data_IF_584576690405
#
_entry.id   IF_584576690405
#
_cell.length_a   1.000
_cell.length_b   1.000
_cell.length_c   1.000
_cell.angle_alpha   90.00
_cell.angle_beta   90.00
_cell.angle_gamma   90.00
#
_symmetry.space_group_name_H-M   'P 1'
#
loop_
_entity.id
_entity.type
_entity.pdbx_description
1 polymer ?
#
# COMPACT_ATOMS: atom_id res chain seq x y z
N UNK A 1 -12.42 13.77 7.13
CA UNK A 1 -12.24 12.03 7.05
C UNK A 1 -12.30 12.07 8.42
N UNK A 2 -13.93 11.12 8.84
CA UNK A 2 -14.76 11.05 10.00
C UNK A 2 -13.98 10.84 10.93
N UNK A 3 -12.80 9.32 10.84
CA UNK A 3 -11.79 8.71 11.96
C UNK A 3 -10.71 10.00 12.15
N UNK A 4 -10.06 11.03 11.34
CA UNK A 4 -9.50 12.33 11.77
C UNK A 4 -10.27 13.17 12.24
N UNK A 5 -11.32 13.49 12.14
CA UNK A 5 -12.26 14.42 12.85
C UNK A 5 -12.69 13.92 14.21
N UNK A 6 -13.19 12.40 14.05
CA UNK A 6 -13.18 11.98 15.57
C UNK A 6 -12.03 12.11 16.74
N UNK A 7 -11.06 11.79 15.85
CA UNK A 7 -9.57 11.66 17.06
C UNK A 7 -9.72 12.99 17.39
N UNK A 8 -9.63 14.07 17.00
CA UNK A 8 -9.44 15.69 17.78
C UNK A 8 -10.70 16.28 18.55
N UNK A 9 -12.03 14.87 18.38
CA UNK A 9 -12.36 15.63 19.09
C UNK A 9 -12.74 15.24 20.63
N UNK A 10 -12.84 13.33 19.96
CA UNK A 10 -12.64 12.24 21.53
C UNK A 10 -11.34 11.99 21.74
N UNK A 11 -11.51 10.89 23.03
CA UNK A 11 -10.20 10.34 23.60
C UNK A 11 -9.83 8.96 23.51
N UNK A 12 -11.17 8.42 23.57
CA UNK A 12 -11.00 6.39 23.99
C UNK A 12 -11.63 5.93 22.33
N UNK A 13 -10.53 4.98 21.72
CA UNK A 13 -10.99 4.07 20.55
C UNK A 13 -10.58 2.68 20.84
N UNK A 14 -11.95 2.06 20.44
CA UNK A 14 -11.87 0.70 20.25
C UNK A 14 -11.83 0.09 18.96
N UNK A 15 -10.05 -0.80 18.92
CA UNK A 15 -10.60 -1.40 17.33
C UNK A 15 -10.94 -3.02 17.64
N UNK A 16 -11.65 -3.45 16.59
CA UNK A 16 -12.24 -4.81 17.07
C UNK A 16 -11.72 -5.65 15.75
N UNK A 17 -11.10 -6.34 15.99
CA UNK A 17 -10.17 -7.44 15.29
C UNK A 17 -7.98 -7.08 15.75
N UNK A 18 -7.38 -7.75 16.11
CA UNK A 18 -6.00 -7.69 15.93
C UNK A 18 -5.13 -7.91 14.86
N UNK A 19 -5.81 -8.28 13.53
CA UNK A 19 -4.76 -8.21 12.39
C UNK A 19 -4.46 -6.97 11.90
N UNK A 20 -3.65 -7.18 10.51
CA UNK A 20 -2.71 -6.48 9.78
C UNK A 20 -3.47 -4.52 9.57
N UNK A 21 -4.69 -4.54 9.56
CA UNK A 21 -5.37 -3.46 9.44
C UNK A 21 -5.65 -2.81 10.72
N UNK A 22 -6.31 -3.95 11.57
CA UNK A 22 -6.41 -3.29 12.78
C UNK A 22 -5.61 -2.78 13.77
N UNK A 23 -4.45 -3.26 13.50
CA UNK A 23 -2.77 -2.50 14.26
C UNK A 23 -2.77 -1.59 13.43
N UNK A 24 -2.65 -1.41 12.43
CA UNK A 24 -2.01 -0.17 11.59
C UNK A 24 -3.47 1.05 12.07
N UNK A 25 -4.41 0.40 11.90
CA UNK A 25 -5.31 1.65 11.99
C UNK A 25 -4.79 1.95 14.10
N UNK A 26 -5.68 1.21 14.52
CA UNK A 26 -4.88 1.52 16.05
C UNK A 26 -3.59 2.42 16.13
N UNK A 27 -2.80 1.79 15.70
CA UNK A 27 -1.24 2.85 15.41
C UNK A 27 -1.54 4.09 15.20
N UNK A 28 -2.69 4.41 14.38
CA UNK A 28 -3.10 5.64 13.26
C UNK A 28 -3.73 6.48 14.30
N UNK A 29 -4.57 5.77 14.83
CA UNK A 29 -5.29 6.51 15.96
C UNK A 29 -4.22 7.00 17.46
N UNK A 30 -3.71 6.31 17.55
CA UNK A 30 -2.79 6.55 18.80
C UNK A 30 -2.12 7.91 18.07
N UNK A 31 -1.42 8.33 17.21
CA UNK A 31 -0.62 9.00 16.71
C UNK A 31 -1.02 10.18 16.93
N UNK A 32 -2.91 10.46 16.46
CA UNK A 32 -3.34 11.20 16.75
C UNK A 32 -4.18 11.61 18.36
N UNK A 33 -3.62 11.06 19.16
CA UNK A 33 -3.22 11.41 20.90
C UNK A 33 -4.60 10.55 21.00
N UNK A 34 -5.23 9.30 20.88
CA UNK A 34 -6.30 8.86 21.43
C UNK A 34 -5.89 7.70 22.25
N UNK A 35 -6.05 7.35 23.36
CA UNK A 35 -6.44 5.93 24.09
C UNK A 35 -6.80 4.78 22.84
N UNK A 36 -6.02 3.83 23.32
CA UNK A 36 -6.62 3.23 21.77
C UNK A 36 -6.71 1.45 22.50
N UNK A 37 -7.64 0.66 22.69
CA UNK A 37 -7.77 -0.87 23.05
C UNK A 37 -8.19 -1.61 21.73
N UNK A 38 -7.73 -2.54 21.41
CA UNK A 38 -7.53 -3.19 20.30
C UNK A 38 -8.18 -4.57 21.13
N UNK A 39 -9.24 -5.65 20.61
CA UNK A 39 -10.28 -6.24 21.35
C UNK A 39 -10.06 -7.16 19.87
N UNK A 40 -9.86 -8.48 20.38
CA UNK A 40 -9.43 -9.49 19.86
C UNK A 40 -10.12 -10.66 20.20
N UNK A 41 -10.56 -11.63 19.39
CA UNK A 41 -11.27 -13.04 19.99
C UNK A 41 -10.47 -13.81 19.60
N UNK A 42 -9.31 -14.06 19.52
CA UNK A 42 -7.99 -14.85 19.67
C UNK A 42 -6.92 -14.89 20.86
N UNK A 43 -6.34 -16.00 20.90
CA UNK A 43 -5.37 -15.75 22.50
C UNK A 43 -4.01 -15.27 21.42
N UNK A 44 -4.06 -14.73 19.96
CA UNK A 44 -2.75 -14.12 19.61
C UNK A 44 -3.39 -13.52 18.03
N UNK A 45 -1.93 -12.52 18.08
CA UNK A 45 -2.63 -11.60 17.00
C UNK A 45 -2.13 -11.83 15.84
N UNK A 46 -2.46 -11.70 14.90
CA UNK A 46 -2.48 -11.92 12.95
C UNK A 46 -2.24 -13.58 13.08
N UNK A 47 -3.15 -14.65 13.76
CA UNK A 47 -3.22 -15.45 13.82
C UNK A 47 -3.00 -16.64 12.88
N UNK A 48 -3.17 -15.24 11.45
CA UNK A 48 -2.98 -15.67 10.00
C UNK A 48 -1.43 -16.07 9.08
N UNK A 49 -0.73 -14.83 10.03
CA UNK A 49 0.22 -14.28 9.53
C UNK A 49 1.60 -15.07 10.65
N UNK A 50 1.23 -14.77 12.17
CA UNK A 50 1.99 -15.47 12.92
C UNK A 50 2.23 -15.98 13.46
N UNK A 51 2.82 -17.45 14.12
CA UNK A 51 3.04 -18.11 14.91
C UNK A 51 3.07 -17.39 16.33
N UNK A 52 3.00 -18.23 17.78
CA UNK A 52 2.64 -17.58 18.94
C UNK A 52 3.51 -17.31 19.13
N UNK A 53 4.78 -17.68 19.49
CA UNK A 53 5.92 -16.88 19.86
C UNK A 53 6.10 -15.45 18.85
N UNK A 54 6.03 -15.37 17.54
CA UNK A 54 6.23 -14.63 17.62
C UNK A 54 4.91 -13.12 17.22
N UNK A 55 3.92 -13.17 17.64
CA UNK A 55 2.44 -12.75 18.07
C UNK A 55 2.80 -12.51 19.35
N UNK A 56 3.38 -13.22 20.29
CA UNK A 56 3.30 -12.74 21.70
C UNK A 56 4.18 -11.67 21.95
N UNK A 57 5.65 -11.39 20.82
CA UNK A 57 6.63 -10.43 20.86
C UNK A 57 5.85 -9.27 20.47
N UNK A 58 5.12 -9.37 19.40
CA UNK A 58 4.28 -8.09 18.76
C UNK A 58 3.32 -7.47 19.69
N UNK A 59 2.90 -8.08 20.43
CA UNK A 59 1.60 -7.83 21.05
C UNK A 59 2.64 -6.94 22.28
N UNK A 60 3.69 -7.42 23.25
CA UNK A 60 4.40 -6.81 23.93
C UNK A 60 5.27 -5.56 23.61
N UNK A 61 5.37 -5.52 22.53
CA UNK A 61 6.14 -4.73 21.55
C UNK A 61 5.04 -3.48 21.38
N UNK A 62 3.75 -3.71 21.41
CA UNK A 62 2.79 -2.83 20.95
C UNK A 62 2.41 -2.24 22.17
N UNK A 63 2.46 -2.97 23.13
CA UNK A 63 1.78 -2.50 24.64
C UNK A 63 3.17 -1.71 25.10
N UNK A 64 4.43 -1.66 25.35
CA UNK A 64 5.23 -0.61 25.17
C UNK A 64 5.12 0.35 24.86
N UNK A 65 4.37 0.36 23.47
CA UNK A 65 4.14 1.63 22.81
C UNK A 65 2.63 2.54 23.67
N UNK A 66 2.03 2.06 24.25
CA UNK A 66 0.68 2.27 25.03
C UNK A 66 -0.53 1.47 24.88
N UNK A 67 -0.61 0.77 23.46
CA UNK A 67 -1.37 0.38 23.07
C UNK A 67 -2.08 -0.97 24.33
N UNK A 68 -3.54 -0.95 24.06
CA UNK A 68 -4.07 -2.17 24.97
C UNK A 68 -4.57 -3.12 24.45
N UNK A 69 -4.96 -4.55 24.91
CA UNK A 69 -4.80 -5.72 24.05
C UNK A 69 -6.34 -6.45 25.13
N UNK A 70 -7.59 -6.49 24.81
CA UNK A 70 -8.05 -6.88 25.24
C UNK A 70 -8.13 -8.61 24.32
N UNK A 71 -7.29 -9.61 24.93
CA UNK A 71 -7.43 -10.66 23.94
C UNK A 71 -8.51 -11.76 24.65
N UNK A 72 -8.73 -12.67 23.64
CA UNK A 72 -9.79 -13.47 23.99
C UNK A 72 -11.42 -13.08 24.59
N UNK A 73 -11.51 -11.83 23.54
CA UNK A 73 -12.78 -11.06 24.42
C UNK A 73 -13.73 -11.32 23.03
N UNK A 74 -15.10 -11.76 23.03
CA UNK A 74 -15.93 -11.67 21.91
C UNK A 74 -16.74 -10.23 22.38
N UNK A 75 -16.93 -9.72 21.43
CA UNK A 75 -18.06 -8.07 21.28
C UNK A 75 -19.54 -8.63 21.20
N UNK A 76 -20.36 -8.81 21.81
CA UNK A 76 -21.57 -8.92 22.33
C UNK A 76 -22.53 -7.88 21.80
N UNK A 77 -22.34 -6.29 22.14
CA UNK A 77 -22.88 -5.48 21.69
C UNK A 77 -22.16 -4.10 21.34
N UNK A 78 -22.60 -3.09 20.08
CA UNK A 78 -22.13 -1.87 20.42
C UNK A 78 -23.14 -1.05 21.43
N UNK A 79 -22.62 0.08 22.35
CA UNK A 79 -23.29 0.44 23.22
C UNK A 79 -23.27 2.34 22.94
N UNK A 80 -24.87 2.67 23.10
CA UNK A 80 -24.80 3.86 22.44
C UNK A 80 -26.43 4.17 21.36
N UNK A 81 -27.57 4.77 21.62
CA UNK A 81 -28.17 5.26 20.63
C UNK A 81 -28.06 5.67 19.72
N UNK A 82 -27.23 7.07 19.30
CA UNK A 82 -27.02 8.05 18.14
C UNK A 82 -25.35 8.08 18.43
N UNK A 83 -24.63 7.59 18.95
CA UNK A 83 -23.43 7.52 18.97
C UNK A 83 -22.96 6.35 19.75
N UNK A 84 -21.88 5.47 19.56
CA UNK A 84 -21.32 4.84 20.49
C UNK A 84 -20.45 5.33 21.71
N UNK A 85 -20.75 4.88 22.90
CA UNK A 85 -20.29 5.21 24.08
C UNK A 85 -19.73 3.67 24.76
N UNK A 86 -19.34 2.43 23.76
CA UNK A 86 -19.15 1.66 24.75
C UNK A 86 -19.20 0.08 24.17
N UNK A 87 -18.62 -0.97 24.36
CA UNK A 87 -18.88 -2.01 23.66
C UNK A 87 -19.04 -2.97 25.17
N UNK A 88 -20.17 -3.83 24.87
CA UNK A 88 -19.96 -5.20 25.79
C UNK A 88 -19.69 -5.95 25.37
N UNK A 89 -19.32 -7.47 26.36
CA UNK A 89 -18.66 -8.51 25.69
C UNK A 89 -19.40 -9.10 26.46
N UNK A 90 -19.29 -10.59 25.50
CA UNK A 90 -20.10 -12.03 25.78
C UNK A 90 -19.62 -12.69 27.69
N UNK A 91 -19.25 -11.81 28.24
CA UNK A 91 -18.72 -12.33 29.41
C UNK A 91 -19.15 -11.11 30.82
N UNK A 92 -19.83 -9.97 29.76
CA UNK A 92 -21.06 -9.32 30.83
C UNK A 92 -19.84 -7.90 30.95
N UNK A 93 -18.39 -7.58 30.44
CA UNK A 93 -17.89 -7.06 30.75
C UNK A 93 -18.08 -5.70 29.72
N UNK A 94 -17.59 -3.94 30.64
CA UNK A 94 -17.89 -3.42 28.94
C UNK A 94 -16.59 -2.52 29.24
N UNK A 95 -16.39 -1.83 27.81
CA UNK A 95 -15.69 -1.10 27.78
C UNK A 95 -15.99 0.67 27.55
N UNK A 96 -15.61 1.66 27.63
CA UNK A 96 -15.85 3.00 27.10
C UNK A 96 -15.27 2.84 25.82
N UNK A 97 -15.66 3.62 25.10
CA UNK A 97 -15.67 3.95 23.37
C UNK A 97 -16.38 5.09 22.77
N UNK A 98 -15.39 5.89 22.67
CA UNK A 98 -15.98 6.89 21.70
C UNK A 98 -16.02 7.08 20.19
N UNK A 99 -14.72 5.71 19.99
CA UNK A 99 -14.59 5.21 18.13
C UNK A 99 -14.69 4.09 18.20
N UNK A 100 -15.84 3.76 17.42
CA UNK A 100 -15.39 1.73 17.32
C UNK A 100 -14.67 1.58 15.66
N UNK A 101 -13.36 1.22 15.64
CA UNK A 101 -12.97 0.47 14.21
C UNK A 101 -13.33 -0.87 13.88
N UNK A 102 -14.32 -1.35 12.93
CA UNK A 102 -14.07 -2.82 12.96
C UNK A 102 -13.23 -3.25 11.81
N UNK A 103 -12.39 -4.07 12.12
CA UNK A 103 -11.08 -4.94 11.15
C UNK A 103 -11.42 -6.18 11.33
N UNK A 104 -12.78 -6.58 11.24
CA UNK A 104 -12.87 -8.41 11.24
C UNK A 104 -12.69 -8.87 10.04
N UNK A 105 -11.88 -8.54 8.84
CA UNK A 105 -11.77 -9.18 7.79
C UNK A 105 -12.57 -8.39 6.54
N UNK A 106 -12.61 -8.84 5.29
CA UNK A 106 -13.42 -8.75 4.41
C UNK A 106 -14.49 -9.80 3.83
N UNK A 107 -15.10 -9.35 2.97
CA UNK A 107 -15.89 -10.24 2.10
C UNK A 107 -16.04 -9.51 0.71
N UNK A 108 -15.82 -10.89 -0.05
CA UNK A 108 -15.99 -10.65 -1.69
C UNK A 108 -17.32 -10.27 -2.12
N UNK A 109 -17.54 -8.82 -2.76
CA UNK A 109 -18.85 -8.41 -2.84
C UNK A 109 -19.02 -9.34 -4.59
N UNK A 110 -19.93 -9.99 -4.77
CA UNK A 110 -20.38 -10.68 -5.88
C UNK A 110 -21.73 -10.74 -6.11
N UNK A 111 -22.71 -10.02 -5.79
CA UNK A 111 -23.80 -9.92 -5.62
C UNK A 111 -24.66 -9.51 -6.99
N UNK A 112 -23.70 -8.35 -7.91
CA UNK A 112 -24.27 -7.98 -9.23
C UNK A 112 -24.11 -9.33 -10.01
N UNK A 113 -22.61 -10.40 -10.28
CA UNK A 113 -22.34 -11.61 -10.52
C UNK A 113 -23.56 -12.71 -10.07
N UNK A 114 -24.10 -12.76 -8.96
CA UNK A 114 -24.46 -13.50 -8.52
C UNK A 114 -26.42 -13.56 -9.54
N UNK A 115 -26.72 -12.03 -9.35
CA UNK A 115 -28.06 -11.73 -9.70
C UNK A 115 -28.05 -12.03 -11.38
N UNK A 116 -26.86 -11.98 -11.50
CA UNK A 116 -26.41 -12.46 -13.21
C UNK A 116 -26.75 -13.39 -13.64
N UNK A 117 -26.76 -14.35 -13.08
CA UNK A 117 -26.46 -15.93 -12.96
C UNK A 117 -25.22 -16.17 -13.76
N UNK A 118 -24.21 -15.64 -12.81
CA UNK A 118 -22.35 -16.35 -12.56
C UNK A 118 -22.64 -17.48 -11.52
N UNK A 119 -21.44 -18.24 -11.91
CA UNK A 119 -21.01 -19.03 -10.97
C UNK A 119 -20.00 -18.20 -9.97
N UNK A 120 -21.00 -18.08 -8.51
CA UNK A 120 -20.04 -17.70 -7.23
C UNK A 120 -20.11 -19.00 -6.16
N UNK A 121 -19.67 -18.81 -5.52
CA UNK A 121 -19.08 -19.44 -4.00
C UNK A 121 -18.84 -18.68 -3.07
N UNK A 122 -17.75 -18.43 -2.37
CA UNK A 122 -17.14 -17.05 -1.69
C UNK A 122 -16.34 -15.81 -2.44
N UNK A 123 -16.15 -16.15 -3.87
CA UNK A 123 -16.48 -14.90 -4.35
C UNK A 123 -17.12 -15.29 -5.78
N UNK A 124 -16.82 -14.33 -7.25
CA UNK A 124 -17.08 -14.86 -8.47
C UNK A 124 -16.06 -15.95 -9.21
N UNK A 125 -16.62 -17.02 -9.47
CA UNK A 125 -15.65 -18.13 -9.94
C UNK A 125 -14.55 -17.48 -11.52
N UNK A 126 -13.69 -17.61 -11.24
CA UNK A 126 -12.74 -17.44 -12.76
C UNK A 126 -11.85 -18.73 -12.71
N UNK A 127 -11.35 -18.82 -14.42
CA UNK A 127 -10.68 -19.65 -14.75
C UNK A 127 -9.40 -19.18 -14.26
N UNK A 128 -7.82 -19.60 -14.90
CA UNK A 128 -6.82 -18.78 -15.25
C UNK A 128 -6.72 -18.37 -15.65
N UNK A 129 -7.98 -17.94 -16.81
CA UNK A 129 -7.18 -16.56 -17.43
C UNK A 129 -7.90 -15.10 -17.02
N UNK A 130 -8.40 -15.38 -15.49
CA UNK A 130 -9.11 -14.69 -15.28
C UNK A 130 -11.22 -14.39 -15.83
N UNK A 131 -11.44 -14.81 -16.65
CA UNK A 131 -12.71 -15.82 -17.40
C UNK A 131 -13.76 -15.92 -16.53
N UNK A 132 -15.01 -15.16 -16.19
CA UNK A 132 -15.68 -16.49 -15.30
C UNK A 132 -16.20 -17.66 -16.76
N UNK A 133 -17.56 -17.97 -15.89
CA UNK A 133 -18.12 -19.03 -17.08
C UNK A 133 -18.61 -18.63 -18.07
N UNK A 134 -18.94 -17.57 -18.39
CA UNK A 134 -19.05 -16.60 -19.51
C UNK A 134 -17.96 -16.12 -20.41
N UNK A 135 -17.59 -16.88 -21.32
CA UNK A 135 -16.34 -16.48 -21.51
C UNK A 135 -16.17 -14.78 -22.34
N UNK A 136 -17.19 -13.86 -21.77
CA UNK A 136 -17.66 -12.28 -22.43
C UNK A 136 -17.17 -11.61 -21.55
N UNK A 137 -17.40 -12.29 -20.18
CA UNK A 137 -16.94 -11.71 -18.59
C UNK A 137 -16.13 -12.29 -18.31
N UNK A 138 -15.22 -11.33 -17.70
CA UNK A 138 -14.14 -10.68 -16.87
C UNK A 138 -14.32 -10.41 -15.45
N UNK A 139 -13.27 -10.95 -14.76
CA UNK A 139 -13.60 -10.36 -13.31
C UNK A 139 -11.85 -10.47 -12.54
N UNK A 140 -11.53 -9.26 -12.00
CA UNK A 140 -10.16 -9.40 -10.93
C UNK A 140 -10.36 -8.14 -9.97
N UNK A 141 -10.00 -9.04 -8.54
CA UNK A 141 -9.92 -8.18 -7.59
C UNK A 141 -10.20 -9.00 -6.22
N UNK A 142 -10.99 -8.54 -5.19
CA UNK A 142 -11.32 -9.35 -4.43
C UNK A 142 -12.21 -9.88 -4.14
N UNK A 143 -13.19 -9.51 -5.21
CA UNK A 143 -14.68 -9.85 -5.57
C UNK A 143 -14.25 -11.40 -6.72
N UNK A 144 -12.71 -12.02 -6.72
CA UNK A 144 -12.54 -13.09 -7.21
C UNK A 144 -12.55 -14.03 -6.68
N UNK A 145 -12.74 -15.13 -6.63
CA UNK A 145 -12.31 -16.52 -6.62
C UNK A 145 -11.68 -17.66 -7.69
N UNK A 146 -10.61 -17.40 -7.28
CA UNK A 146 -9.82 -18.41 -8.24
C UNK A 146 -9.28 -19.57 -7.54
N UNK A 147 -9.20 -20.84 -8.10
CA UNK A 147 -9.13 -22.42 -7.96
C UNK A 147 -9.22 -22.34 -5.97
N UNK A 148 -10.49 -21.76 -5.84
CA UNK A 148 -10.37 -22.12 -4.46
C UNK A 148 -10.35 -21.14 -3.28
N UNK A 149 -9.83 -20.03 -3.92
CA UNK A 149 -8.67 -19.28 -2.78
C UNK A 149 -9.35 -17.53 -3.27
N UNK A 150 -9.48 -17.02 -2.38
CA UNK A 150 -10.02 -15.62 -2.50
C UNK A 150 -8.58 -14.28 -1.90
N UNK A 151 -8.00 -13.86 -2.81
CA UNK A 151 -6.88 -12.52 -1.92
C UNK A 151 -7.39 -11.12 -1.64
N UNK A 152 -7.08 -10.87 -0.06
CA UNK A 152 -7.60 -9.12 0.23
C UNK A 152 -6.00 -8.52 0.01
N UNK A 153 -5.09 -8.71 -0.87
CA UNK A 153 -4.13 -8.29 -0.88
C UNK A 153 -3.54 -7.43 -2.29
N UNK A 154 -2.87 -6.51 -2.26
CA UNK A 154 -2.81 -5.68 -4.05
C UNK A 154 -1.71 -6.43 -4.76
N UNK A 155 -1.11 -6.98 -4.41
CA UNK A 155 -0.19 -7.83 -5.13
C UNK A 155 -0.74 -9.02 -6.22
N UNK A 156 -1.58 -10.16 -5.52
CA UNK A 156 -2.71 -11.01 -6.07
C UNK A 156 -3.22 -10.21 -7.30
N UNK A 157 -3.76 -8.94 -7.13
CA UNK A 157 -4.71 -8.39 -7.76
C UNK A 157 -4.33 -7.69 -9.05
N UNK A 158 -2.57 -7.58 -8.70
CA UNK A 158 -2.01 -7.38 -10.18
C UNK A 158 -1.58 -8.10 -11.22
N UNK A 159 -1.46 -9.28 -10.43
CA UNK A 159 -0.85 -10.59 -11.06
C UNK A 159 -2.20 -10.95 -12.32
N UNK A 160 -3.72 -11.14 -11.01
CA UNK A 160 -4.90 -11.15 -12.12
C UNK A 160 -4.86 -9.86 -13.48
N UNK A 161 -4.79 -8.68 -12.93
CA UNK A 161 -4.96 -7.69 -13.80
C UNK A 161 -4.01 -8.02 -15.09
N UNK A 162 -2.88 -8.32 -15.18
CA UNK A 162 -1.44 -8.10 -16.17
C UNK A 162 -2.24 -9.72 -17.05
N UNK A 163 -3.04 -10.70 -16.24
CA UNK A 163 -3.41 -12.13 -16.86
C UNK A 163 -4.86 -11.82 -17.72
N UNK A 164 -5.73 -10.81 -17.05
CA UNK A 164 -6.90 -10.65 -17.67
C UNK A 164 -6.54 -9.81 -18.97
N UNK A 165 -5.90 -8.50 -18.49
CA UNK A 165 -5.46 -7.55 -19.73
C UNK A 165 -5.01 -8.42 -20.95
N UNK A 166 -3.74 -9.29 -20.92
CA UNK A 166 -2.98 -9.90 -21.92
C UNK A 166 -3.93 -10.95 -22.76
N UNK A 167 -4.99 -11.56 -21.83
CA UNK A 167 -6.16 -12.39 -22.83
C UNK A 167 -6.57 -11.71 -23.49
N UNK A 168 -7.36 -10.89 -22.61
CA UNK A 168 -8.19 -9.26 -23.59
C UNK A 168 -7.73 -8.57 -24.85
N UNK A 169 -6.00 -8.56 -24.49
CA UNK A 169 -5.20 -7.76 -25.89
C UNK A 169 -5.28 -8.99 -26.87
N UNK A 170 -5.57 -10.21 -26.65
CA UNK A 170 -5.19 -11.54 -27.95
C UNK A 170 -3.92 -11.85 -28.03
N UNK A 171 -2.62 -11.37 -26.96
CA UNK A 171 -1.26 -11.44 -27.04
C UNK A 171 -0.67 -12.53 -25.80
N UNK A 172 -2.09 -12.77 -25.57
CA UNK A 172 -1.91 -15.18 -25.30
C UNK A 172 -1.03 -15.49 -24.14
N UNK A 173 -1.48 -16.82 -23.86
CA UNK A 173 -0.80 -17.85 -22.60
C UNK A 173 -0.52 -17.39 -21.42
N UNK A 174 -0.71 -15.84 -20.91
CA UNK A 174 -0.30 -16.03 -19.38
C UNK A 174 -1.59 -16.75 -18.84
N UNK A 175 -1.03 -17.18 -17.51
CA UNK A 175 -2.10 -17.92 -16.59
C UNK A 175 -1.72 -17.30 -15.21
N UNK A 176 -3.02 -17.07 -14.38
CA UNK A 176 -2.73 -17.35 -13.17
C UNK A 176 -2.93 -18.26 -12.60
N UNK A 177 -1.71 -18.59 -11.72
CA UNK A 177 -1.58 -20.06 -11.25
C UNK A 177 -1.72 -20.37 -9.53
N UNK A 178 -2.41 -18.85 -8.90
CA UNK A 178 -2.13 -18.36 -7.46
C UNK A 178 -1.39 -18.13 -7.07
N UNK A 179 -1.11 -16.86 -6.27
CA UNK A 179 0.24 -16.24 -5.37
C UNK A 179 0.56 -16.69 -4.07
N UNK A 180 2.02 -16.95 -3.95
CA UNK A 180 2.65 -17.29 -2.33
C UNK A 180 2.24 -15.55 -1.96
N UNK A 181 1.67 -15.58 -1.04
CA UNK A 181 1.39 -14.28 -0.27
C UNK A 181 2.34 -14.13 0.99
N UNK A 182 3.19 -12.71 0.61
CA UNK A 182 4.02 -12.71 1.82
C UNK A 182 3.17 -11.53 2.61
N UNK A 183 3.55 -11.21 3.98
CA UNK A 183 3.21 -9.91 4.71
C UNK A 183 3.78 -9.24 5.78
N UNK A 184 3.80 -8.29 5.64
CA UNK A 184 4.83 -7.28 6.43
C UNK A 184 3.72 -5.75 7.16
N UNK A 185 4.35 -6.03 8.37
CA UNK A 185 3.50 -4.89 9.05
C UNK A 185 4.22 -3.65 9.34
N UNK A 186 3.03 -2.41 8.46
CA UNK A 186 3.83 -0.71 8.51
C UNK A 186 2.90 -0.13 9.63
N UNK A 187 4.04 -0.69 11.16
CA UNK A 187 3.77 -0.05 12.26
C UNK A 187 5.04 0.17 12.40
N UNK A 188 5.52 1.51 12.09
CA UNK A 188 6.75 2.23 12.44
C UNK A 188 7.67 1.47 13.36
N UNK A 189 9.20 0.76 13.20
CA UNK A 189 9.99 0.36 14.17
C UNK A 189 9.75 -0.92 14.91
N UNK A 190 8.40 -1.67 13.70
CA UNK A 190 8.54 -3.10 14.23
C UNK A 190 8.92 -3.74 13.25
N UNK A 191 9.35 -4.51 13.25
CA UNK A 191 9.76 -5.66 11.62
C UNK A 191 9.22 -7.46 11.65
N UNK A 192 8.24 -7.67 11.20
CA UNK A 192 7.85 -8.40 10.70
C UNK A 192 7.69 -9.03 9.24
N UNK A 193 8.10 -10.35 9.27
CA UNK A 193 7.88 -10.57 8.26
C UNK A 193 7.13 -12.34 8.08
N UNK A 194 5.99 -12.87 7.34
CA UNK A 194 5.33 -14.10 7.06
C UNK A 194 5.68 -14.40 5.52
N UNK A 195 5.95 -15.72 5.49
CA UNK A 195 5.05 -16.12 3.92
C UNK A 195 5.00 -17.66 3.97
N UNK A 196 4.27 -18.03 3.06
CA UNK A 196 3.65 -19.60 2.87
C UNK A 196 3.07 -20.88 4.23
N UNK A 197 2.97 -21.54 3.93
CA UNK A 197 2.66 -22.08 4.97
C UNK A 197 4.10 -22.03 6.44
N UNK A 198 3.39 -21.38 7.70
CA UNK A 198 4.80 -21.42 8.47
C UNK A 198 3.99 -22.00 9.80
N UNK A 199 2.48 -22.82 9.72
CA UNK A 199 2.06 -23.93 10.93
C UNK A 199 3.02 -25.19 10.77
N UNK A 200 3.14 -25.73 9.59
CA UNK A 200 3.43 -27.02 9.62
C UNK A 200 2.50 -28.36 9.69
N UNK A 201 3.18 -29.43 9.61
CA UNK A 201 2.37 -30.69 10.12
C UNK A 201 3.48 -31.85 11.15
N UNK A 202 2.94 -32.98 11.28
CA UNK A 202 3.43 -33.69 11.93
C UNK A 202 4.78 -34.36 10.88
N UNK A 203 4.29 -34.58 9.47
CA UNK A 203 5.18 -34.64 8.48
C UNK A 203 6.43 -33.61 8.10
N UNK A 204 6.41 -32.63 8.61
CA UNK A 204 7.14 -31.69 8.60
C UNK A 204 8.12 -30.76 9.44
N UNK A 205 9.71 -30.50 9.17
CA UNK A 205 10.60 -29.90 10.26
C UNK A 205 10.65 -28.34 10.76
N UNK A 206 10.89 -28.18 11.70
CA UNK A 206 10.74 -26.65 12.01
C UNK A 206 12.03 -26.40 12.51
N UNK A 207 12.57 -25.51 11.66
CA UNK A 207 14.03 -24.90 12.44
C UNK A 207 13.61 -23.30 12.96
N UNK A 208 14.29 -23.31 14.05
CA UNK A 208 13.85 -22.25 14.93
C UNK A 208 15.03 -21.66 15.51
N UNK A 209 15.44 -20.37 15.08
CA UNK A 209 16.34 -19.30 15.67
C UNK A 209 15.78 -18.37 16.77
N UNK A 210 16.14 -17.87 18.01
CA UNK A 210 15.24 -17.39 19.10
C UNK A 210 16.69 -16.45 19.97
N UNK A 211 16.48 -15.14 19.83
CA UNK A 211 17.90 -14.33 20.56
C UNK A 211 16.20 -13.20 21.14
N UNK A 212 16.12 -13.42 22.62
CA UNK A 212 15.36 -12.74 23.43
C UNK A 212 16.07 -11.30 23.53
N UNK A 213 17.08 -11.44 23.87
CA UNK A 213 17.57 -10.01 24.36
C UNK A 213 18.02 -9.11 23.37
N UNK A 214 17.99 -9.34 22.02
CA UNK A 214 17.85 -8.61 20.53
C UNK A 214 16.57 -8.66 20.09
N UNK A 215 16.00 -9.35 20.79
CA UNK A 215 14.47 -9.44 20.31
C UNK A 215 14.01 -9.94 18.50
N UNK A 216 14.79 -10.96 18.33
CA UNK A 216 14.97 -11.64 17.12
C UNK A 216 14.51 -13.06 17.54
N UNK A 217 13.56 -13.13 16.26
CA UNK A 217 12.61 -14.98 16.63
C UNK A 217 12.87 -15.11 14.51
N UNK A 218 13.13 -15.98 13.82
CA UNK A 218 13.09 -16.56 12.98
C UNK A 218 12.87 -18.49 13.31
N UNK A 219 11.31 -18.37 11.97
CA UNK A 219 11.01 -19.75 12.22
C UNK A 219 10.79 -20.05 10.59
N UNK A 220 11.34 -21.47 10.28
CA UNK A 220 11.05 -21.99 8.70
C UNK A 220 10.66 -23.25 8.95
N UNK A 221 9.48 -23.32 8.16
CA UNK A 221 8.94 -25.14 7.90
C UNK A 221 9.20 -25.63 6.77
N UNK A 222 9.89 -26.56 7.14
CA UNK A 222 11.02 -27.76 6.28
C UNK A 222 9.81 -28.97 5.66
N UNK A 223 10.14 -29.14 4.32
CA UNK A 223 9.31 -30.36 3.97
C UNK A 223 10.09 -30.86 2.75
N UNK A 224 10.76 -32.43 2.76
CA UNK A 224 11.63 -32.60 1.93
C UNK A 224 12.69 -31.74 1.32
N UNK A 225 13.54 -31.40 2.28
CA UNK A 225 14.07 -30.39 1.85
C UNK A 225 13.52 -29.32 1.10
N UNK A 226 12.96 -28.72 1.54
CA UNK A 226 11.78 -27.48 0.90
C UNK A 226 11.62 -26.44 2.12
N UNK A 227 11.74 -25.22 1.52
CA UNK A 227 10.54 -24.48 2.38
C UNK A 227 9.53 -24.16 2.29
N UNK A 228 8.87 -24.87 3.19
CA UNK A 228 7.03 -24.29 2.99
C UNK A 228 6.66 -23.02 3.45
N UNK A 229 7.46 -22.63 4.98
CA UNK A 229 6.94 -21.56 5.48
C UNK A 229 7.88 -20.55 5.84
N UNK A 230 8.15 -19.38 6.48
CA UNK A 230 8.57 -18.31 7.65
C UNK A 230 7.73 -17.91 7.96
N UNK A 231 8.43 -17.77 9.36
CA UNK A 231 8.12 -16.15 10.38
C UNK A 231 9.12 -15.92 10.57
N UNK A 232 9.46 -14.72 10.67
CA UNK A 232 10.23 -13.44 11.23
C UNK A 232 9.91 -12.45 11.66
N UNK A 233 10.59 -12.12 13.25
CA UNK A 233 10.53 -11.11 13.76
C UNK A 233 11.99 -10.02 14.06
N UNK A 234 11.61 -9.09 14.11
CA UNK A 234 13.11 -8.49 14.52
C UNK A 234 14.16 -8.46 13.83
N UNK A 235 14.51 -9.03 12.66
CA UNK A 235 15.48 -8.97 11.93
C UNK A 235 14.96 -9.64 11.09
N UNK A 236 14.31 -9.35 9.87
CA UNK A 236 13.85 -9.37 8.75
C UNK A 236 14.18 -9.63 7.47
N UNK A 237 15.44 -9.10 6.87
CA UNK A 237 16.19 -9.25 6.14
C UNK A 237 16.37 -10.48 5.30
N UNK A 238 15.96 -11.31 5.86
CA UNK A 238 16.48 -13.04 5.01
C UNK A 238 15.18 -13.10 4.22
N UNK A 239 13.66 -12.22 4.85
CA UNK A 239 12.37 -12.78 4.36
C UNK A 239 12.24 -13.06 3.15
N UNK A 240 12.89 -11.88 2.58
CA UNK A 240 12.52 -11.69 0.48
C UNK A 240 13.57 -13.47 -0.11
N UNK A 241 14.77 -13.72 1.08
CA UNK A 241 15.42 -14.84 0.06
C UNK A 241 14.85 -15.69 0.28
N UNK A 242 14.46 -16.57 2.02
CA UNK A 242 13.53 -17.76 2.11
C UNK A 242 12.16 -17.43 1.13
N UNK A 243 11.43 -16.62 0.69
CA UNK A 243 10.27 -16.09 0.23
C UNK A 243 11.04 -17.02 -1.40
N UNK A 244 11.63 -16.46 -1.60
CA UNK A 244 12.43 -16.80 -3.13
C UNK A 244 13.22 -18.05 -3.19
N UNK A 245 13.52 -18.76 -2.04
CA UNK A 245 13.75 -20.57 -1.91
C UNK A 245 12.36 -21.31 -2.25
N UNK A 246 11.59 -20.77 -1.15
CA UNK A 246 10.44 -21.51 -1.32
C UNK A 246 9.35 -21.45 -2.59
N UNK A 247 9.60 -20.08 -3.42
CA UNK A 247 8.61 -19.99 -4.71
C UNK A 247 9.04 -20.78 -5.90
N UNK A 248 10.74 -21.03 -5.66
CA UNK A 248 11.62 -21.80 -6.61
C UNK A 248 11.43 -23.33 -5.71
N UNK A 249 11.19 -24.07 -4.90
CA UNK A 249 10.91 -25.11 -4.66
C UNK A 249 12.43 -25.30 -4.63
N UNK A 250 13.60 -24.51 -4.03
CA UNK A 250 14.82 -25.19 -3.84
C UNK A 250 15.03 -26.10 -2.76
N UNK A 251 15.78 -27.25 -2.83
CA UNK A 251 16.59 -28.55 -2.30
C UNK A 251 17.75 -27.51 -1.07
N UNK A 252 17.51 -27.38 -0.26
CA UNK A 252 18.18 -26.83 1.05
C UNK A 252 19.37 -27.49 1.66
N UNK A 253 19.64 -28.59 1.13
CA UNK A 253 19.79 -30.22 1.83
C UNK A 253 21.42 -29.68 2.51
N UNK A 254 22.34 -29.13 0.82
CA UNK A 254 23.21 -28.99 1.34
C UNK A 254 23.83 -27.21 2.36
N UNK A 255 23.16 -27.01 2.67
CA UNK A 255 23.16 -25.78 3.41
C UNK A 255 21.74 -25.79 4.83
N UNK A 256 21.45 -26.21 4.86
CA UNK A 256 20.11 -26.25 6.15
C UNK A 256 21.17 -26.31 7.35
N UNK A 257 21.89 -26.64 7.34
CA UNK A 257 22.93 -26.00 8.44
C UNK A 257 22.92 -24.80 8.82
N UNK A 258 23.14 -24.03 7.97
CA UNK A 258 23.80 -21.97 7.92
C UNK A 258 22.39 -21.40 7.66
N UNK A 259 21.46 -22.28 7.16
CA UNK A 259 20.48 -21.16 6.69
C UNK A 259 19.37 -20.74 7.44
N UNK A 260 19.35 -20.74 9.21
CA UNK A 260 19.00 -19.92 9.90
C UNK A 260 19.91 -18.51 10.03
N UNK A 261 21.04 -18.50 9.59
CA UNK A 261 21.83 -17.34 9.69
C UNK A 261 21.87 -16.63 8.68
N UNK A 262 20.79 -17.06 7.55
CA UNK A 262 20.54 -15.97 6.48
C UNK A 262 21.74 -16.57 5.48
N UNK A 263 21.44 -15.56 4.41
CA UNK A 263 22.26 -15.91 2.81
C UNK A 263 23.83 -15.33 3.29
N UNK A 264 24.01 -14.37 3.83
CA UNK A 264 25.39 -14.01 3.90
C UNK A 264 26.40 -15.18 4.30
N UNK A 265 25.90 -15.89 5.15
CA UNK A 265 26.78 -17.33 5.66
C UNK A 265 26.71 -18.41 5.19
N UNK A 266 26.00 -18.28 3.46
CA UNK A 266 26.20 -19.66 2.52
C UNK A 266 27.86 -19.71 2.14
N UNK A 267 28.39 -18.27 1.96
CA UNK A 267 29.50 -18.26 1.78
C UNK A 267 30.75 -18.58 2.58
N UNK A 268 32.05 -18.36 2.18
CA UNK A 268 33.19 -18.58 3.14
C UNK A 268 33.68 -17.20 3.02
N UNK A 269 34.41 -16.49 4.09
CA UNK A 269 34.46 -15.00 4.75
C UNK A 269 33.80 -13.97 4.78
N UNK A 270 33.96 -13.33 5.80
CA UNK A 270 33.32 -11.99 6.27
C UNK A 270 33.48 -10.96 5.73
N UNK A 271 32.76 -10.10 5.86
CA UNK A 271 32.72 -8.18 5.78
C UNK A 271 31.66 -7.37 5.72
N UNK A 272 30.95 -7.02 6.79
CA UNK A 272 30.25 -5.25 6.45
C UNK A 272 28.73 -5.38 6.36
N UNK A 273 28.31 -4.76 6.71
CA UNK A 273 26.82 -4.91 6.28
C UNK A 273 25.90 -4.34 5.31
N UNK A 274 27.01 -3.30 4.31
CA UNK A 274 27.44 -2.82 2.81
C UNK A 274 26.94 -3.86 2.10
N UNK A 275 27.15 -5.13 2.17
CA UNK A 275 27.51 -6.08 1.35
C UNK A 275 26.65 -7.25 1.07
N UNK A 276 25.46 -7.04 2.02
CA UNK A 276 24.62 -7.78 1.88
C UNK A 276 23.22 -8.02 0.68
N UNK A 277 23.01 -6.80 0.09
CA UNK A 277 22.25 -6.50 -1.03
C UNK A 277 22.82 -6.63 -2.50
N UNK A 278 24.80 -6.80 -2.48
CA UNK A 278 25.58 -7.11 -3.41
C UNK A 278 25.23 -8.44 -3.84
N UNK A 279 25.52 -9.43 -2.61
CA UNK A 279 25.18 -10.71 -2.98
C UNK A 279 24.09 -11.50 -3.44
N UNK A 280 22.85 -10.51 -3.44
CA UNK A 280 21.49 -11.55 -3.81
C UNK A 280 21.80 -11.71 -5.28
N UNK A 281 20.83 -12.59 -5.81
CA UNK A 281 20.65 -12.53 -7.18
C UNK A 281 19.74 -12.28 -8.14
N UNK A 282 20.44 -11.64 -9.38
CA UNK A 282 19.49 -10.85 -9.85
C UNK A 282 18.19 -11.36 -10.34
N UNK A 283 17.52 -12.21 -9.74
CA UNK A 283 16.05 -12.62 -9.80
C UNK A 283 15.45 -12.39 -8.04
N UNK A 284 16.46 -12.36 -7.51
CA UNK A 284 15.66 -11.78 -6.35
C UNK A 284 14.79 -10.61 -6.04
N UNK A 285 13.66 -10.82 -5.71
CA UNK A 285 12.44 -9.66 -5.56
C UNK A 285 12.55 -8.74 -4.63
N UNK A 286 12.89 -7.08 -4.84
CA UNK A 286 13.31 -6.30 -4.22
C UNK A 286 12.16 -5.24 -4.14
N UNK A 287 11.63 -5.20 -5.03
CA UNK A 287 10.04 -4.28 -4.72
C UNK A 287 8.38 -5.78 -4.72
N UNK A 288 8.18 -6.21 -3.45
CA UNK A 288 6.83 -7.13 -3.40
C UNK A 288 5.81 -6.56 -4.00
N UNK A 289 5.46 -5.30 -3.94
CA UNK A 289 4.18 -4.22 -4.30
C UNK A 289 4.20 -4.40 -5.75
N UNK A 290 5.65 -4.34 -6.22
CA UNK A 290 5.42 -4.29 -7.94
C UNK A 290 6.21 -5.26 -8.94
N UNK A 291 6.81 -6.26 -8.32
CA UNK A 291 7.14 -7.32 -8.52
C UNK A 291 8.53 -7.58 -9.06
N UNK A 292 9.42 -6.21 -8.48
CA UNK A 292 10.74 -5.65 -9.27
C UNK A 292 11.61 -6.68 -8.58
N UNK A 293 12.37 -7.25 -9.83
CA UNK A 293 13.60 -8.10 -9.12
C UNK A 293 15.14 -7.12 -9.06
N UNK A 294 16.01 -7.39 -8.68
CA UNK A 294 17.24 -6.73 -8.47
C UNK A 294 17.82 -6.65 -9.83
N UNK A 295 18.15 -7.84 -10.33
CA UNK A 295 18.19 -7.65 -12.39
C UNK A 295 17.91 -6.43 -12.63
N UNK A 296 16.23 -6.51 -12.55
CA UNK A 296 15.53 -5.25 -13.27
C UNK A 296 15.85 -3.48 -12.57
N UNK A 297 16.43 -3.70 -11.81
CA UNK A 297 16.79 -2.04 -11.33
C UNK A 297 18.34 -2.01 -11.58
N UNK A 298 18.86 -3.14 -11.22
CA UNK A 298 20.46 -3.04 -11.59
C UNK A 298 20.57 -3.06 -12.79
N UNK A 299 20.19 -3.49 -13.94
CA UNK A 299 19.96 -3.07 -15.60
C UNK A 299 19.31 -1.08 -15.71
N UNK A 300 18.20 -1.53 -15.26
CA UNK A 300 17.46 0.08 -15.51
C UNK A 300 18.89 0.88 -14.96
N UNK A 301 19.75 0.86 -14.08
CA UNK A 301 20.39 1.83 -12.93
C UNK A 301 21.34 2.12 -14.25
N UNK A 302 22.25 0.90 -14.56
CA UNK A 302 23.42 0.93 -15.91
C UNK A 302 22.94 1.03 -17.18
N UNK A 303 21.88 0.93 -17.70
CA UNK A 303 21.08 1.45 -18.76
C UNK A 303 20.73 2.72 -19.69
N UNK A 304 20.20 3.30 -18.03
CA UNK A 304 19.10 4.09 -18.51
C UNK A 304 20.03 5.76 -17.79
N UNK A 305 21.47 5.16 -17.06
CA UNK A 305 22.15 5.87 -16.25
C UNK A 305 21.51 6.72 -15.35
N UNK A 306 20.80 6.04 -14.16
CA UNK A 306 19.89 6.40 -13.13
C UNK A 306 20.59 6.61 -12.44
N UNK A 307 20.77 7.97 -11.47
CA UNK A 307 21.39 8.39 -10.38
C UNK A 307 21.13 8.59 -8.75
N UNK A 308 19.81 9.28 -8.86
CA UNK A 308 19.24 8.57 -7.67
C UNK A 308 18.21 7.68 -7.82
N UNK A 309 17.07 7.90 -6.68
CA UNK A 309 16.07 6.88 -6.04
C UNK A 309 14.55 7.26 -6.87
N UNK A 310 14.77 8.72 -7.18
CA UNK A 310 13.87 8.98 -7.99
C UNK A 310 13.42 8.42 -9.36
N UNK A 311 15.08 8.67 -9.89
CA UNK A 311 15.06 8.08 -11.10
C UNK A 311 14.62 6.69 -11.41
N UNK A 312 15.01 5.95 -10.51
CA UNK A 312 14.61 4.33 -10.05
C UNK A 312 13.68 4.10 -9.80
N UNK A 313 12.54 4.90 -9.02
CA UNK A 313 11.02 4.58 -8.93
C UNK A 313 10.28 5.05 -9.96
N UNK A 314 11.08 6.12 -10.99
CA UNK A 314 10.16 7.18 -11.90
C UNK A 314 10.09 5.49 -13.52
N UNK A 315 11.33 5.17 -13.34
CA UNK A 315 11.46 4.00 -14.21
C UNK A 315 11.11 2.18 -14.31
N UNK A 316 11.19 1.95 -12.97
CA UNK A 316 11.33 0.83 -12.59
C UNK A 316 9.98 0.19 -11.51
N UNK A 317 9.44 1.39 -11.13
CA UNK A 317 8.37 1.78 -10.23
C UNK A 317 8.98 1.15 -8.77
N UNK A 318 9.66 0.55 -8.73
CA UNK A 318 10.18 -0.10 -6.95
C UNK A 318 10.14 0.97 -6.15
N UNK A 319 9.97 1.12 -4.93
CA UNK A 319 9.94 1.76 -3.78
C UNK A 319 8.39 2.97 -4.11
N UNK A 320 8.04 2.74 -5.77
CA UNK A 320 6.97 3.99 -5.87
C UNK A 320 5.50 3.52 -5.51
N UNK A 321 5.16 2.57 -4.97
CA UNK A 321 4.13 2.20 -4.26
C UNK A 321 3.70 2.12 -2.86
N UNK A 322 4.32 1.67 -2.19
CA UNK A 322 4.16 0.79 -0.59
C UNK A 322 5.42 1.64 0.09
N UNK A 323 6.79 1.95 -0.62
CA UNK A 323 8.16 2.60 0.30
C UNK A 323 8.82 1.87 1.00
N UNK A 324 8.35 0.06 1.57
CA UNK A 324 9.01 -0.64 2.20
C UNK A 324 10.15 -1.20 1.65
N UNK A 325 10.58 -1.00 0.41
CA UNK A 325 12.12 -1.59 -0.18
C UNK A 325 12.86 -0.68 -0.61
N UNK A 326 12.34 0.71 0.40
CA UNK A 326 13.32 2.02 -0.52
C UNK A 326 14.93 1.81 -0.17
N UNK A 327 15.58 1.43 1.18
CA UNK A 327 16.39 1.14 1.88
C UNK A 327 17.28 0.08 1.28
N UNK A 328 16.43 -0.99 0.44
CA UNK A 328 17.26 -1.75 -0.24
C UNK A 328 17.72 -1.59 -1.82
N UNK A 329 16.37 -0.54 -2.31
CA UNK A 329 17.08 0.37 -3.87
C UNK A 329 17.88 1.27 -3.39
N UNK A 330 18.20 2.02 -1.72
CA UNK A 330 19.25 2.70 -2.16
C UNK A 330 20.28 2.20 -2.16
N UNK A 331 20.48 0.73 -1.05
CA UNK A 331 21.74 -0.08 -1.14
C UNK A 331 22.31 -0.33 -2.75
N UNK A 332 21.22 -0.59 -3.54
CA UNK A 332 21.37 -1.31 -4.72
C UNK A 332 21.69 0.19 -5.62
N UNK A 333 21.60 0.85 -5.30
CA UNK A 333 22.07 2.23 -6.47
C UNK A 333 23.37 2.90 -5.85
N UNK A 334 23.72 2.64 -4.72
CA UNK A 334 25.06 3.59 -4.10
C UNK A 334 25.82 2.27 -4.17
N UNK A 335 25.51 0.86 -4.41
CA UNK A 335 26.68 -0.28 -4.92
C UNK A 335 26.68 -0.52 -6.28
N UNK A 336 25.86 0.10 -7.00
CA UNK A 336 25.90 -0.20 -8.66
C UNK A 336 26.26 1.09 -9.59
N UNK A 337 26.37 2.26 -8.33
CA UNK A 337 27.14 3.48 -8.89
C UNK A 337 28.78 3.62 -8.52
N UNK A 338 28.84 3.02 -7.13
CA UNK A 338 30.11 3.22 -6.18
C UNK A 338 30.04 4.24 -5.86
N UNK A 339 31.50 5.16 -6.24
CA UNK A 339 31.39 6.26 -6.27
C UNK A 339 30.71 7.65 -6.98
N UNK A 340 30.16 7.47 -7.73
CA UNK A 340 28.92 8.23 -8.09
C UNK A 340 27.62 8.02 -7.97
N UNK A 341 27.44 7.44 -7.04
CA UNK A 341 26.20 7.74 -6.55
C UNK A 341 26.04 9.45 -5.77
N UNK A 342 25.33 9.28 -6.45
CA UNK A 342 24.68 11.28 -5.75
C UNK A 342 23.69 10.87 -4.51
N UNK A 343 23.80 10.95 -3.26
CA UNK A 343 23.43 10.72 -2.18
C UNK A 343 22.73 11.88 -2.11
N UNK A 344 21.07 11.42 -2.43
CA UNK A 344 19.97 12.00 -2.29
C UNK A 344 20.27 13.05 -1.16
N UNK A 345 20.23 15.07 -1.96
CA UNK A 345 20.51 15.92 -1.22
C UNK A 345 19.74 15.54 -0.04
N UNK A 346 19.94 15.54 1.19
CA UNK A 346 19.31 15.45 2.62
C UNK A 346 18.36 16.28 2.97
N UNK A 347 18.12 17.09 2.17
CA UNK A 347 17.00 18.01 1.96
C UNK A 347 16.83 18.42 0.34
N UNK A 348 16.00 17.30 -0.72
CA UNK A 348 15.22 17.43 -1.36
C UNK A 348 14.33 18.53 -1.71
N UNK A 349 14.53 20.11 -2.13
CA UNK A 349 13.79 21.02 -1.88
C UNK A 349 12.09 20.44 -2.98
N UNK A 350 11.36 21.11 -2.70
CA UNK A 350 9.81 20.34 -3.00
C UNK A 350 9.60 20.95 -4.59
N UNK A 351 10.38 21.83 -5.14
CA UNK A 351 10.64 22.40 -7.09
C UNK A 351 11.74 23.27 -6.83
N UNK A 352 12.19 23.93 -8.40
CA UNK A 352 13.47 24.87 -8.36
C UNK A 352 12.51 26.40 -7.89
N UNK A 353 11.27 25.84 -7.11
CA UNK A 353 11.09 27.71 -6.88
C UNK A 353 11.47 27.92 -5.28
N UNK A 354 12.01 26.75 -4.77
CA UNK A 354 12.25 26.92 -3.63
C UNK A 354 13.36 26.20 -2.92
N UNK A 355 14.23 26.36 -2.26
CA UNK A 355 15.75 26.01 -1.33
C UNK A 355 14.73 24.54 -0.03
N UNK A 356 13.42 24.79 0.02
CA UNK A 356 12.69 23.94 1.35
C UNK A 356 12.34 23.24 1.21
N UNK A 357 12.32 21.85 2.03
CA UNK A 357 11.38 20.49 1.73
C UNK A 357 10.01 20.78 1.95
N UNK A 358 9.63 19.51 1.10
CA UNK A 358 7.80 19.56 1.16
C UNK A 358 7.69 19.46 3.33
N UNK A 359 8.39 19.09 3.98
CA UNK A 359 8.06 18.66 5.34
C UNK A 359 8.66 20.02 5.80
N UNK A 360 9.57 20.34 6.17
CA UNK A 360 10.22 22.02 6.13
C UNK A 360 9.07 23.22 5.62
N UNK A 361 8.26 23.06 4.53
CA UNK A 361 7.33 23.94 3.93
C UNK A 361 5.81 23.50 4.80
N UNK A 362 6.11 22.37 4.82
CA UNK A 362 4.61 21.84 5.98
C UNK A 362 4.67 22.19 7.28
N UNK A 363 5.64 21.78 7.80
CA UNK A 363 6.16 22.34 9.35
C UNK A 363 5.84 23.92 9.72
N UNK A 364 6.37 24.61 8.33
CA UNK A 364 6.50 26.18 8.66
C UNK A 364 5.39 26.75 8.07
N UNK A 365 4.25 26.52 7.30
CA UNK A 365 2.76 26.76 7.71
C UNK A 365 2.54 26.27 8.68
N UNK A 366 2.30 25.83 9.29
CA UNK A 366 1.63 25.51 10.51
C UNK A 366 1.99 26.22 11.32
N UNK A 367 3.24 25.99 12.32
CA UNK A 367 3.96 26.39 12.84
C UNK A 367 4.14 28.42 12.83
N UNK A 368 4.23 28.77 11.73
CA UNK A 368 4.46 30.10 11.80
C UNK A 368 3.23 30.83 11.27
N UNK A 369 1.87 30.09 11.30
CA UNK A 369 0.34 30.31 11.18
C UNK A 369 0.17 31.20 9.82
N UNK A 370 0.92 30.49 8.50
CA UNK A 370 0.94 30.68 7.42
C UNK A 370 -0.75 30.46 6.70
N UNK A 371 -1.50 31.97 6.65
CA UNK A 371 -2.61 31.66 6.12
C UNK A 371 -3.17 31.54 4.98
N UNK A 372 -1.79 32.07 4.37
CA UNK A 372 -2.48 32.41 2.54
C UNK A 372 -0.85 31.29 1.83
N UNK A 373 -1.07 31.40 0.52
CA UNK A 373 -0.33 31.65 -0.31
C UNK A 373 0.85 31.81 0.09
N UNK A 374 0.08 33.35 -0.42
CA UNK A 374 1.47 34.62 -0.73
C UNK A 374 2.15 34.93 1.11
N UNK A 375 1.86 34.70 2.07
CA UNK A 375 1.98 34.35 3.26
C UNK A 375 3.56 33.35 3.31
N UNK A 376 2.73 32.19 2.74
CA UNK A 376 3.78 31.17 2.43
C UNK A 376 4.97 31.58 1.38
N UNK A 377 4.76 32.00 0.32
CA UNK A 377 5.50 32.02 -0.46
C UNK A 377 6.64 33.39 -0.20
N UNK A 378 6.42 34.07 0.59
CA UNK A 378 6.94 35.43 0.84
C UNK A 378 7.67 34.61 2.38
N UNK A 379 7.66 34.11 2.93
CA UNK A 379 8.00 33.39 4.45
C UNK A 379 9.19 32.63 4.27
N UNK A 380 9.19 31.76 3.09
CA UNK A 380 10.01 30.94 2.30
C UNK A 380 10.46 31.36 1.07
N UNK A 381 10.76 32.48 1.10
CA UNK A 381 11.05 33.15 -0.45
C UNK A 381 11.10 32.50 -1.20
N UNK A 382 9.89 32.15 -1.69
CA UNK A 382 10.19 31.38 -3.37
C UNK A 382 10.41 32.31 -3.94
N UNK A 383 11.61 31.81 -5.24
CA UNK A 383 11.90 32.73 -5.89
C UNK A 383 11.09 32.79 -7.20
N UNK A 384 10.24 32.10 -7.60
CA UNK A 384 9.07 32.55 -8.48
C UNK A 384 7.66 33.20 -7.95
N UNK A 385 6.99 34.15 -7.96
CA UNK A 385 6.02 34.99 -7.40
C UNK A 385 4.92 34.40 -6.86
N UNK A 386 4.47 33.18 -8.38
CA UNK A 386 3.43 32.89 -8.45
C UNK A 386 3.54 31.27 -8.24
N UNK A 387 4.62 30.83 -7.75
CA UNK A 387 5.36 29.35 -7.94
C UNK A 387 5.00 28.85 -9.43
N UNK A 388 5.48 27.29 -9.72
CA UNK A 388 4.99 26.44 -10.94
C UNK A 388 4.35 25.28 -10.82
N UNK A 389 3.94 24.86 -11.81
CA UNK A 389 2.88 23.49 -11.35
C UNK A 389 2.66 23.03 -10.04
N UNK A 390 4.13 22.44 -9.71
CA UNK A 390 4.55 21.48 -8.60
C UNK A 390 4.47 21.80 -7.57
N UNK A 391 4.58 23.07 -6.98
CA UNK A 391 4.87 23.72 -5.58
C UNK A 391 3.23 24.82 -5.42
N UNK A 392 2.58 24.88 -6.57
CA UNK A 392 0.81 25.50 -6.83
C UNK A 392 0.27 25.05 -6.02
N UNK A 393 0.49 23.81 -6.50
CA UNK A 393 -0.79 22.45 -6.04
C UNK A 393 -0.29 21.63 -4.42
N UNK A 394 1.32 21.69 -4.39
CA UNK A 394 1.32 21.37 -3.02
C UNK A 394 1.22 22.14 -1.90
N UNK A 395 1.21 23.08 -2.15
CA UNK A 395 1.45 24.48 -1.21
C UNK A 395 0.05 24.76 -1.16
N UNK A 396 -0.88 24.48 -1.85
CA UNK A 396 -2.50 25.24 -1.80
C UNK A 396 -3.11 23.72 -0.65
N UNK A 397 -2.91 22.48 -1.21
CA UNK A 397 -2.86 21.47 -0.42
C UNK A 397 -2.27 21.47 1.05
N UNK A 398 -0.93 22.18 1.22
CA UNK A 398 -1.03 22.47 2.84
C UNK A 398 -1.64 23.17 3.59
N UNK A 399 -2.05 24.22 2.69
CA UNK A 399 -3.20 25.45 3.41
C UNK A 399 -3.89 24.79 3.57
N UNK A 400 -4.58 24.22 2.47
CA UNK A 400 -5.75 23.29 3.24
C UNK A 400 -5.63 22.36 4.11
N UNK A 401 -4.60 21.86 4.35
CA UNK A 401 -4.63 20.36 5.56
C UNK A 401 -4.67 21.03 6.55
N UNK A 402 -3.72 22.19 6.64
CA UNK A 402 -3.39 22.84 8.25
C UNK A 402 -4.12 23.79 8.62
N UNK A 403 -4.66 24.59 7.69
CA UNK A 403 -5.87 25.61 7.73
C UNK A 403 -7.62 25.67 7.06
N UNK A 404 -8.08 24.38 7.25
CA UNK A 404 -9.27 23.79 6.59
C UNK A 404 -10.45 24.83 6.73
N UNK A 405 -10.50 25.71 8.13
CA UNK A 405 -11.49 27.05 8.08
C UNK A 405 -10.83 27.86 8.02
N UNK A 406 -9.99 28.37 7.61
CA UNK A 406 -9.72 29.53 7.68
C UNK A 406 -8.71 29.90 6.00
N UNK A 407 -8.42 29.10 5.27
CA UNK A 407 -7.99 28.85 4.00
C UNK A 407 -8.85 28.51 2.98
N UNK A 408 -9.62 29.00 1.59
CA UNK A 408 -9.82 28.34 0.92
C UNK A 408 -9.12 28.09 -0.54
N UNK A 409 -9.49 27.18 -0.89
CA UNK A 409 -8.68 26.24 -2.22
C UNK A 409 -8.80 27.32 -3.08
N UNK A 410 -7.33 27.85 -3.70
CA UNK A 410 -6.91 28.60 -4.58
C UNK A 410 -7.03 27.69 -6.20
N UNK A 411 -8.53 28.14 -6.97
CA UNK A 411 -8.77 27.31 -8.49
C UNK A 411 -7.62 27.70 -9.23
N UNK A 412 -6.59 28.34 -9.19
CA UNK A 412 -5.36 28.77 -9.99
C UNK A 412 -4.16 27.87 -9.76
N UNK A 413 -4.31 26.98 -8.32
CA UNK A 413 -3.55 26.21 -8.38
C UNK A 413 -3.50 24.76 -9.08
N UNK A 414 -4.96 24.39 -9.44
CA UNK A 414 -5.63 23.32 -10.40
C UNK A 414 -4.65 23.57 -11.96
N UNK A 415 -4.80 22.44 -12.58
CA UNK A 415 -3.98 22.06 -14.16
C UNK A 415 -5.71 23.00 -14.57
N UNK A 416 -4.97 23.82 -15.48
CA UNK A 416 -5.76 25.00 -16.50
C UNK A 416 -6.86 24.11 -16.49
N UNK A 417 -6.72 22.32 -17.13
CA UNK A 417 -7.69 21.61 -17.54
C UNK A 417 -9.14 21.25 -16.78
N UNK A 418 -8.65 21.32 -15.37
CA UNK A 418 -9.45 21.23 -13.99
C UNK A 418 -10.18 22.08 -13.71
N UNK A 419 -9.44 23.83 -13.76
CA UNK A 419 -10.22 24.52 -13.67
C UNK A 419 -10.89 25.65 -14.51
N UNK A 420 -10.39 25.24 -16.27
CA UNK A 420 -11.70 25.79 -16.92
C UNK A 420 -12.50 24.53 -17.56
N UNK A 421 -12.83 23.30 -16.97
CA UNK A 421 -13.44 22.53 -17.06
C UNK A 421 -13.46 21.80 -18.93
N UNK A 422 -11.98 21.67 -19.28
CA UNK A 422 -11.80 21.67 -21.06
C UNK A 422 -10.09 22.03 -20.92
N UNK A 423 -9.84 20.75 -22.19
CA UNK A 423 -8.19 20.47 -22.79
C UNK A 423 -7.83 21.44 -22.99
N UNK A 424 -6.88 21.60 -23.50
CA UNK A 424 -6.07 22.29 -24.08
C UNK A 424 -5.65 21.32 -25.23
N UNK A 425 -5.80 22.04 -26.65
CA UNK A 425 -5.17 21.28 -27.86
C UNK A 425 -3.98 21.38 -28.47
N UNK A 426 -2.93 20.62 -28.93
CA UNK A 426 -1.99 21.05 -29.51
C UNK A 426 -1.90 22.37 -30.44
N UNK A 427 -2.41 22.74 -30.91
CA UNK A 427 -3.09 23.69 -31.85
C UNK A 427 -3.59 24.89 -31.67
N UNK A 428 -3.59 24.63 -29.66
CA UNK A 428 -3.80 25.80 -28.86
C UNK A 428 -5.06 26.15 -28.60
N UNK A 429 -6.14 25.69 -29.32
CA UNK A 429 -7.74 25.42 -29.85
C UNK A 429 -7.93 24.83 -27.82
N UNK A 430 -8.96 25.11 -27.47
CA UNK A 430 -9.78 24.15 -26.33
C UNK A 430 -11.30 23.33 -26.49
N UNK A 431 -10.72 21.92 -26.11
CA UNK A 431 -12.48 21.11 -25.90
C UNK A 431 -12.53 21.31 -24.89
N UNK A 432 -14.25 21.44 -24.43
CA UNK A 432 -15.30 21.30 -23.52
C UNK A 432 -15.66 20.26 -22.87
N UNK A 433 -15.61 19.69 -21.68
CA UNK A 433 -16.33 17.93 -20.93
C UNK A 433 -17.62 18.99 -20.37
N UNK A 434 -18.59 18.66 -20.90
CA UNK A 434 -20.07 19.44 -19.91
C UNK A 434 -20.32 18.64 -18.87
N UNK A 435 -20.32 18.89 -17.17
CA UNK A 435 -20.42 18.14 -16.55
C UNK A 435 -21.81 17.55 -16.23
N UNK A 436 -21.58 16.11 -16.42
CA UNK A 436 -22.52 15.14 -16.28
C UNK A 436 -22.58 14.19 -14.78
N UNK A 437 -23.30 14.81 -13.84
CA UNK A 437 -23.75 14.61 -12.45
C UNK A 437 -23.99 12.63 -12.18
N UNK A 438 -22.64 12.16 -12.38
CA UNK A 438 -23.06 10.44 -11.55
C UNK A 438 -23.16 9.97 -13.29
N UNK A 439 -22.87 10.43 -14.07
CA UNK A 439 -23.30 9.87 -15.60
C UNK A 439 -24.78 9.87 -15.93
N UNK A 440 -25.42 10.69 -15.18
CA UNK A 440 -26.46 10.83 -15.60
C UNK A 440 -27.13 12.19 -16.56
N UNK A 441 -27.54 12.39 -17.58
CA UNK A 441 -27.87 13.11 -18.73
C UNK A 441 -29.77 12.72 -19.00
N UNK A 442 -30.48 13.99 -19.25
CA UNK A 442 -31.48 13.98 -19.56
C UNK A 442 -31.71 14.20 -21.39
N UNK A 443 -32.63 14.03 -22.14
CA UNK A 443 -32.65 14.27 -23.54
C UNK A 443 -32.19 16.12 -23.70
N UNK A 444 -32.83 17.05 -22.97
CA UNK A 444 -32.96 18.18 -22.87
C UNK A 444 -31.53 18.38 -22.92
N UNK A 445 -30.45 17.52 -21.87
CA UNK A 445 -29.31 18.06 -21.85
C UNK A 445 -28.08 17.72 -23.15
N UNK A 446 -28.66 16.64 -23.74
CA UNK A 446 -28.03 16.38 -25.06
C UNK A 446 -28.27 17.18 -26.04
N UNK A 447 -29.36 17.45 -25.89
CA UNK A 447 -29.65 19.16 -26.89
C UNK A 447 -29.16 19.89 -26.83
N UNK A 448 -28.41 20.58 -25.22
CA UNK A 448 -28.34 22.03 -25.08
C UNK A 448 -26.52 21.27 -25.55
N UNK A 449 -26.00 20.04 -25.75
CA UNK A 449 -24.81 19.82 -25.60
C UNK A 449 -24.92 20.14 -27.33
N UNK A 450 -25.76 19.40 -28.24
CA UNK A 450 -25.92 19.78 -29.74
C UNK A 450 -26.00 21.36 -30.00
N UNK A 451 -27.12 22.25 -29.78
CA UNK A 451 -27.15 23.33 -29.59
C UNK A 451 -25.60 24.04 -29.59
N UNK A 452 -25.38 24.39 -28.49
CA UNK A 452 -23.51 24.24 -28.03
C UNK A 452 -22.77 23.96 -29.54
N UNK A 453 -22.37 22.70 -29.39
CA UNK A 453 -21.86 22.47 -30.81
C UNK A 453 -21.92 22.86 -32.25
N UNK A 454 -23.69 23.49 -32.59
CA UNK A 454 -23.54 23.82 -33.85
C UNK A 454 -23.68 25.70 -33.70
N UNK A 455 -24.19 26.00 -32.24
CA UNK A 455 -23.47 27.62 -32.59
C UNK A 455 -22.25 27.92 -32.89
N UNK A 456 -21.15 26.86 -31.93
CA UNK A 456 -20.03 27.65 -32.20
C UNK A 456 -19.12 26.48 -33.40
N UNK A 457 -19.49 26.17 -34.09
CA UNK A 457 -18.84 25.23 -35.23
C UNK A 457 -18.24 23.93 -35.03
N UNK A 458 -18.29 23.51 -33.86
CA UNK A 458 -17.46 22.65 -33.38
C UNK A 458 -17.38 21.56 -34.19
N UNK A 459 -16.02 21.19 -34.87
CA UNK A 459 -15.72 20.13 -35.77
C UNK A 459 -15.65 19.23 -35.16
N UNK A 460 -15.53 18.42 -34.07
CA UNK A 460 -15.59 16.95 -33.41
C UNK A 460 -16.02 17.20 -32.22
N UNK A 461 -17.10 16.39 -31.75
CA UNK A 461 -17.84 15.85 -31.05
C UNK A 461 -17.17 14.34 -30.16
N UNK A 462 -17.31 14.21 -29.00
CA UNK A 462 -16.53 12.33 -29.04
C UNK A 462 -17.02 12.33 -27.61
N UNK A 463 -16.78 11.15 -27.28
CA UNK A 463 -17.16 9.86 -26.42
C UNK A 463 -15.86 9.90 -25.81
N UNK A 464 -15.28 10.31 -24.86
CA UNK A 464 -14.35 10.09 -23.87
C UNK A 464 -14.17 8.69 -23.46
N UNK A 465 -13.01 8.49 -23.17
CA UNK A 465 -12.74 7.20 -22.34
C UNK A 465 -13.13 7.01 -20.72
N UNK A 466 -13.66 8.34 -19.84
CA UNK A 466 -14.79 8.69 -19.02
C UNK A 466 -15.98 8.33 -19.08
N UNK A 467 -16.62 8.18 -20.03
CA UNK A 467 -17.85 8.01 -20.95
C UNK A 467 -18.61 9.78 -20.64
N UNK A 468 -18.02 10.34 -21.17
CA UNK A 468 -18.78 11.75 -21.16
C UNK A 468 -18.36 12.40 -22.47
N UNK A 469 -18.89 13.18 -23.16
CA UNK A 469 -19.02 14.14 -24.30
C UNK A 469 -18.13 15.38 -24.43
N UNK A 470 -17.07 15.58 -25.02
CA UNK A 470 -16.13 16.07 -25.11
C UNK A 470 -16.63 17.12 -26.81
N UNK A 471 -16.19 18.27 -26.60
CA UNK A 471 -16.41 18.95 -27.90
C UNK A 471 -15.43 20.01 -27.81
#
# INVERSE_FOLDING_TARGET
>A
NVMVESASQYKKAVVIGGGLLGLEAANGLMKQGMEVSVVHLMDTLMERQLDKPASIMLQKSLEERGMKFLMEHVTDEILGEERVTGLRFKNGEEIDADLVVMAVGIKSNFSLAKESGLHCEHGLVVNDTMQTFDPNIYAVGECVQHRGITYGLVAPLFEQAKVAANHLAEFGIGRYEGTVTSTKLKVTGIELFSAGDFTGSDDTDELVFQDKATGTYKKLVVKDNRILGCVLYGDTIDGTWYFQLMKEGTDIEAFRNTLLFGQAHLGDSGHGDDTRVAAMPDNAEICGCNGVCKGEIVKSISDNKLFTLDDVRSTTKASASCGSCTGLVESLLAHTLGGDYEEAPSKKPMCGCTSHTHEEVRRGVFEQELKSMDAARSYFNWATPDGCPSCRNSLNYYLLSSWPLDYQDDPQSRYINERAHGNIQKDGTYSVVPRMFGGLCTPDDLRAIADVADKYEVPEMKVTGGQRIDM
#
